data_IF_432143448934
#
_entry.id   IF_432143448934
#
_cell.length_a   1.000
_cell.length_b   1.000
_cell.length_c   1.000
_cell.angle_alpha   90.00
_cell.angle_beta   90.00
_cell.angle_gamma   90.00
#
_symmetry.space_group_name_H-M   'P 1'
#
loop_
_entity.id
_entity.type
_entity.pdbx_description
1 polymer ?
#
# COMPACT_ATOMS: atom_id res chain seq x y z
N UNK A 1 2.67 -7.82 -21.89
CA UNK A 1 2.17 -7.14 -20.57
C UNK A 1 2.81 -5.96 -20.32
N UNK A 2 1.10 -5.04 -20.64
CA UNK A 2 1.24 -4.01 -20.61
C UNK A 2 1.37 -3.27 -19.04
N UNK A 3 2.45 -2.08 -19.08
CA UNK A 3 2.63 -1.58 -17.43
C UNK A 3 2.56 -0.03 -18.00
N UNK A 4 1.74 0.25 -17.01
CA UNK A 4 1.60 1.73 -16.68
C UNK A 4 2.66 2.57 -15.56
N UNK A 5 3.43 3.48 -16.20
CA UNK A 5 4.50 4.37 -15.57
C UNK A 5 3.74 5.27 -14.91
N UNK A 6 3.65 5.17 -13.68
CA UNK A 6 2.80 6.22 -12.99
C UNK A 6 3.86 6.60 -11.85
N UNK A 7 3.60 7.63 -11.08
CA UNK A 7 4.37 8.14 -10.31
C UNK A 7 3.80 8.37 -8.97
N UNK A 8 2.53 8.10 -9.12
CA UNK A 8 1.40 8.00 -7.97
C UNK A 8 0.14 7.11 -8.23
N UNK A 9 -0.79 6.75 -7.02
CA UNK A 9 -1.70 6.71 -6.77
C UNK A 9 -2.93 7.51 -8.19
N UNK A 10 -2.47 8.48 -7.54
CA UNK A 10 -3.70 9.88 -8.66
C UNK A 10 -3.35 9.87 -9.91
N UNK A 11 -1.96 9.13 -10.26
CA UNK A 11 -1.98 8.97 -11.90
C UNK A 11 -2.71 7.71 -12.37
N UNK A 12 -3.01 6.90 -11.29
CA UNK A 12 -3.65 5.18 -12.26
C UNK A 12 -4.61 5.83 -13.01
N UNK A 13 -4.82 5.49 -14.16
CA UNK A 13 -6.12 5.52 -14.78
C UNK A 13 -7.43 5.42 -14.54
N UNK A 14 -8.00 5.95 -15.09
CA UNK A 14 -9.97 5.78 -14.25
C UNK A 14 -10.55 4.58 -14.42
N UNK A 15 -11.09 3.91 -13.75
CA UNK A 15 -11.90 3.03 -13.65
C UNK A 15 -12.77 2.27 -14.84
N UNK A 16 -13.02 3.82 -15.68
CA UNK A 16 -14.07 3.51 -17.01
C UNK A 16 -12.99 3.54 -18.18
N UNK A 17 -11.57 3.93 -18.08
CA UNK A 17 -10.51 3.89 -18.99
C UNK A 17 -9.77 2.23 -19.23
N UNK A 18 -9.84 1.86 -17.91
CA UNK A 18 -9.40 0.93 -17.78
C UNK A 18 -10.62 -0.23 -18.20
N UNK A 19 -11.69 -0.14 -17.68
CA UNK A 19 -12.88 -0.97 -18.77
C UNK A 19 -13.04 -1.02 -19.72
N UNK A 20 -12.99 0.03 -20.40
CA UNK A 20 -13.26 -0.17 -21.74
C UNK A 20 -12.15 -0.26 -22.56
N UNK A 21 -10.48 -0.16 -22.55
CA UNK A 21 -9.79 -0.59 -22.67
C UNK A 21 -9.63 -2.17 -22.46
N UNK A 22 -10.21 -2.99 -21.40
CA UNK A 22 -9.76 -4.37 -21.26
C UNK A 22 -8.55 -5.09 -20.67
N UNK A 23 -7.45 -3.81 -20.69
CA UNK A 23 -6.29 -3.75 -20.67
C UNK A 23 -5.90 -4.32 -19.16
N UNK A 24 -5.02 -5.31 -19.29
CA UNK A 24 -4.58 -5.96 -17.86
C UNK A 24 -3.14 -4.75 -17.18
N UNK A 25 -3.36 -3.95 -16.65
CA UNK A 25 -1.87 -2.83 -16.39
C UNK A 25 -1.49 -3.34 -15.21
N UNK A 26 0.00 -3.76 -14.67
CA UNK A 26 0.65 -3.37 -14.08
C UNK A 26 1.10 -1.94 -13.60
N UNK A 27 1.50 -2.14 -12.21
CA UNK A 27 2.13 -0.57 -11.76
C UNK A 27 2.71 -1.05 -10.38
N UNK A 28 4.28 -0.09 -10.36
CA UNK A 28 4.65 -0.29 -9.49
C UNK A 28 4.98 1.01 -8.97
N UNK A 29 4.99 1.27 -7.29
CA UNK A 29 4.45 2.30 -7.02
C UNK A 29 5.13 1.90 -5.36
N UNK A 30 6.19 3.10 -4.54
CA UNK A 30 6.28 3.20 -3.35
C UNK A 30 5.02 3.69 -2.64
N UNK A 31 4.77 2.92 -1.54
CA UNK A 31 3.88 2.86 -0.56
C UNK A 31 3.42 2.57 0.88
N UNK A 32 3.14 3.52 1.47
CA UNK A 32 2.68 3.52 2.96
C UNK A 32 1.77 1.83 3.04
N UNK A 33 2.30 1.21 4.11
CA UNK A 33 1.41 0.01 4.55
C UNK A 33 0.20 0.80 5.46
N UNK A 34 -0.99 0.82 5.49
CA UNK A 34 -1.70 1.26 6.63
C UNK A 34 -2.34 -0.17 7.13
N UNK A 35 -2.98 -1.61 6.48
CA UNK A 35 -3.45 -2.54 7.22
C UNK A 35 -3.00 -3.48 6.29
N UNK A 36 -3.50 -4.73 7.09
CA UNK A 36 -3.06 -6.00 6.32
C UNK A 36 -4.01 -6.82 6.96
N UNK A 37 -5.42 -7.23 6.37
CA UNK A 37 -6.69 -8.39 7.08
C UNK A 37 -6.68 -9.34 6.12
N UNK A 38 -6.82 -10.33 6.88
CA UNK A 38 -7.41 -11.95 6.35
C UNK A 38 -9.24 -11.92 6.36
N UNK A 39 -9.60 -11.80 5.26
CA UNK A 39 -11.71 -12.02 5.95
C UNK A 39 -11.92 -13.20 5.23
N UNK A 40 -10.97 -14.05 5.28
CA UNK A 40 -11.70 -15.67 4.73
C UNK A 40 -11.24 -16.04 3.80
N UNK A 41 -11.57 -15.56 2.60
CA UNK A 41 -11.76 -15.88 1.11
C UNK A 41 -10.24 -15.13 0.66
N UNK A 42 -10.17 -14.13 0.71
CA UNK A 42 -9.47 -13.00 0.36
C UNK A 42 -8.21 -12.36 1.53
N UNK A 43 -6.91 -12.22 1.50
CA UNK A 43 -6.53 -11.21 2.20
C UNK A 43 -6.37 -9.89 0.92
N UNK A 44 -6.55 -8.26 2.28
CA UNK A 44 -6.52 -7.57 1.75
C UNK A 44 -5.44 -6.44 2.37
N UNK A 45 -4.50 -6.25 1.50
CA UNK A 45 -3.49 -4.76 2.08
C UNK A 45 -4.14 -3.34 1.62
N UNK A 46 -3.98 -2.67 2.71
CA UNK A 46 -4.67 -0.86 2.84
C UNK A 46 -3.41 -0.37 2.52
N UNK A 47 -2.94 0.11 1.29
CA UNK A 47 -1.88 1.30 1.05
C UNK A 47 -2.32 2.35 0.72
N UNK A 48 -1.03 3.56 0.87
CA UNK A 48 -1.58 4.80 0.45
C UNK A 48 0.00 5.20 0.14
N UNK A 49 0.11 6.09 -0.80
CA UNK A 49 1.22 7.39 -1.07
C UNK A 49 0.48 8.92 -0.91
N UNK A 50 -0.53 8.71 -0.39
CA UNK A 50 -1.25 10.30 0.44
C UNK A 50 -1.72 11.19 -1.36
N UNK A 51 -1.71 10.32 -2.04
CA UNK A 51 -2.70 11.22 -3.47
C UNK A 51 -3.68 10.30 -3.36
N UNK A 52 -4.69 11.43 -3.59
CA UNK A 52 -6.30 10.82 -3.72
C UNK A 52 -6.48 10.19 -5.42
N UNK A 53 -7.47 9.48 -5.72
CA UNK A 53 -7.62 9.24 -6.53
C UNK A 53 -9.45 8.98 -6.58
N UNK A 54 -10.43 9.44 -7.63
CA UNK A 54 -11.55 8.96 -7.02
C UNK A 54 -12.16 7.92 -7.10
N UNK A 55 -11.76 7.14 -8.13
CA UNK A 55 -12.59 5.97 -8.21
C UNK A 55 -11.89 4.54 -7.74
N UNK A 56 -10.73 4.90 -6.67
CA UNK A 56 -10.81 3.77 -5.52
C UNK A 56 -11.70 2.98 -4.50
N UNK A 57 -11.92 2.10 -5.05
CA UNK A 57 -12.81 0.57 -4.37
C UNK A 57 -12.98 1.17 -3.41
N UNK A 58 -11.96 1.17 -2.20
CA UNK A 58 -12.53 1.75 -0.98
C UNK A 58 -13.51 2.74 -0.51
N UNK A 59 -12.35 4.10 -1.12
CA UNK A 59 -13.77 5.03 -0.95
C UNK A 59 -15.25 4.91 -1.80
N UNK A 60 -15.38 4.27 -2.77
CA UNK A 60 -16.93 3.89 -3.11
C UNK A 60 -17.57 3.08 -1.81
N UNK A 61 -17.00 2.28 -0.88
CA UNK A 61 -17.68 1.08 -0.13
C UNK A 61 -17.52 -0.35 -1.32
N UNK A 62 -17.42 -0.37 -2.16
CA UNK A 62 -17.04 -1.66 -2.61
C UNK A 62 -16.38 -2.55 -1.56
N UNK A 63 -15.04 -1.87 -1.31
CA UNK A 63 -14.33 -2.71 -0.04
C UNK A 63 -14.78 -3.71 0.80
N UNK A 64 -14.26 -4.99 1.44
CA UNK A 64 -15.19 -5.65 2.69
C UNK A 64 -15.32 -4.43 4.11
N UNK A 65 -16.41 -4.57 4.53
CA UNK A 65 -16.41 -3.68 5.43
C UNK A 65 -15.90 -4.24 6.66
N UNK A 66 -15.57 -4.80 6.70
CA UNK A 66 -14.48 -5.49 7.86
C UNK A 66 -13.05 -4.33 7.65
N UNK A 67 -12.41 -4.18 6.78
CA UNK A 67 -11.41 -3.53 6.84
C UNK A 67 -11.34 -2.30 7.42
N UNK A 68 -10.39 -2.15 8.47
CA UNK A 68 -10.25 -0.59 8.97
C UNK A 68 -10.17 0.50 8.00
N UNK A 69 -10.96 1.74 8.69
CA UNK A 69 -11.27 2.63 7.69
C UNK A 69 -10.70 4.32 8.03
N UNK A 70 -10.09 4.38 9.50
CA UNK A 70 -9.68 5.32 10.09
C UNK A 70 -8.17 4.88 10.29
N UNK A 71 -7.23 5.87 9.48
CA UNK A 71 -5.84 5.46 9.50
C UNK A 71 -4.95 7.11 9.96
N UNK A 72 -4.14 7.00 10.64
CA UNK A 72 -3.29 7.97 11.31
C UNK A 72 -1.61 7.52 10.73
N UNK A 73 -0.95 8.15 10.10
CA UNK A 73 0.18 8.08 10.03
C UNK A 73 1.36 9.36 9.86
N UNK A 74 2.04 9.05 11.08
CA UNK A 74 2.13 10.48 11.99
C UNK A 74 1.48 11.03 12.45
N UNK A 75 1.54 12.42 12.00
CA UNK A 75 0.39 13.51 12.11
C UNK A 75 -0.72 13.48 11.25
N UNK A 76 -0.38 12.58 10.25
CA UNK A 76 -1.72 13.27 8.77
C UNK A 76 -2.88 11.68 8.97
N UNK A 77 -3.62 12.16 8.87
CA UNK A 77 -5.14 11.51 9.05
C UNK A 77 -5.18 11.04 6.88
N UNK A 78 -5.52 9.77 6.80
CA UNK A 78 -5.53 9.37 5.24
C UNK A 78 -6.95 9.19 5.08
N UNK A 79 -7.02 9.69 4.01
CA UNK A 79 -8.49 10.52 3.62
C UNK A 79 -8.90 8.56 2.56
N UNK A 80 -10.69 8.42 2.88
CA UNK A 80 -10.91 6.96 2.27
C UNK A 80 -10.60 7.28 0.52
N UNK A 81 -10.05 8.13 -0.01
CA UNK A 81 -10.33 8.41 -1.46
C UNK A 81 -8.00 8.28 -1.88
N UNK A 82 -7.41 8.40 -0.51
CA UNK A 82 -6.04 7.81 -0.76
C UNK A 82 -5.98 6.51 -0.22
N UNK A 83 -6.62 5.75 0.32
CA UNK A 83 -6.60 4.19 0.42
C UNK A 83 -6.70 3.09 -0.88
N UNK A 84 -5.60 2.95 -1.47
CA UNK A 84 -5.50 1.66 -1.98
C UNK A 84 -5.78 0.39 -1.51
N UNK A 85 -6.79 -0.60 -1.87
CA UNK A 85 -6.96 -2.22 -1.52
C UNK A 85 -6.50 -2.69 -2.32
N UNK A 86 -5.25 -3.57 -2.14
CA UNK A 86 -4.87 -4.81 -2.65
C UNK A 86 -5.15 -6.20 -2.08
N UNK A 87 -5.93 -6.82 -3.32
CA UNK A 87 -5.98 -8.21 -3.06
C UNK A 87 -4.96 -9.11 -2.57
N UNK A 88 -4.87 -10.28 -2.05
CA UNK A 88 -3.63 -10.58 -1.94
C UNK A 88 -4.27 -12.40 -1.82
N UNK A 89 -3.69 -12.86 -2.73
CA UNK A 89 -3.94 -14.57 -2.10
C UNK A 89 -3.95 -14.95 -1.03
N UNK A 90 -4.31 -15.99 -0.65
CA UNK A 90 -4.39 -16.80 1.09
C UNK A 90 -2.87 -17.52 0.70
N UNK A 91 -2.78 -18.16 -0.78
CA UNK A 91 -1.29 -18.63 -0.52
C UNK A 91 0.11 -17.59 -0.67
N UNK A 92 -0.25 -16.13 -1.11
CA UNK A 92 0.71 -15.31 -0.44
C UNK A 92 0.79 -14.72 0.45
N UNK A 93 -0.49 -14.90 1.28
CA UNK A 93 -0.45 -13.59 3.03
C UNK A 93 0.97 -13.86 3.58
N UNK A 94 0.92 -14.61 3.72
CA UNK A 94 1.96 -15.21 4.97
C UNK A 94 3.43 -14.61 4.77
N UNK A 95 3.81 -14.61 3.23
CA UNK A 95 4.67 -14.05 2.88
C UNK A 95 4.40 -12.61 2.72
N UNK A 96 3.63 -11.96 2.32
CA UNK A 96 3.56 -10.60 2.23
C UNK A 96 3.62 -10.34 4.02
N UNK A 97 3.02 -10.84 5.00
CA UNK A 97 2.93 -10.38 6.50
C UNK A 97 4.40 -10.86 6.65
N UNK A 98 5.16 -12.18 6.33
CA UNK A 98 6.60 -11.69 6.78
C UNK A 98 7.67 -10.91 6.03
N UNK A 99 7.30 -10.39 4.86
CA UNK A 99 8.17 -9.16 4.36
C UNK A 99 7.93 -7.76 5.37
N UNK A 100 6.52 -7.94 5.99
CA UNK A 100 6.46 -6.38 6.29
C UNK A 100 7.06 -6.85 8.03
N UNK A 101 6.69 -8.07 8.64
CA UNK A 101 7.52 -7.82 9.90
C UNK A 101 8.89 -8.13 9.74
N UNK A 102 9.65 -7.80 8.58
CA UNK A 102 11.66 -7.56 8.88
C UNK A 102 11.47 -6.10 8.91
N UNK A 103 10.41 -5.14 9.14
CA UNK A 103 10.73 -3.73 8.92
C UNK A 103 9.89 -3.00 10.18
N UNK A 104 9.09 -3.57 10.84
CA UNK A 104 8.44 -2.53 11.69
C UNK A 104 8.71 -3.59 13.70
N UNK A 105 8.33 -3.01 14.50
CA UNK A 105 8.23 -3.62 15.49
C UNK A 105 7.56 -5.09 15.57
N UNK A 106 8.34 -6.08 16.32
CA UNK A 106 8.31 -7.41 16.93
C UNK A 106 6.76 -7.31 16.30
N UNK A 107 6.47 -8.12 15.36
CA UNK A 107 5.03 -8.04 14.91
C UNK A 107 4.13 -9.28 15.71
N UNK A 108 4.45 -9.46 16.85
CA UNK A 108 3.90 -10.03 18.04
C UNK A 108 2.54 -9.55 18.79
N UNK A 109 2.82 -8.54 18.66
CA UNK A 109 0.99 -7.89 19.18
C UNK A 109 0.56 -7.42 17.63
N UNK A 110 0.87 -8.03 16.79
CA UNK A 110 -0.28 -7.75 15.45
C UNK A 110 -0.46 -9.14 14.70
N UNK A 111 -1.65 -8.93 14.17
CA UNK A 111 -2.41 -10.22 13.45
C UNK A 111 -3.12 -9.99 12.49
N UNK A 112 -2.40 -10.37 11.08
CA UNK A 112 -3.42 -9.78 9.89
C UNK A 112 -4.84 -10.68 9.82
N UNK A 113 -4.95 -12.20 10.54
CA UNK A 113 -6.38 -12.48 10.96
C UNK A 113 -7.14 -11.94 11.84
N UNK A 114 -6.91 -10.96 12.58
CA UNK A 114 -7.53 -9.85 13.94
C UNK A 114 -7.81 -8.36 13.60
N UNK A 115 -8.92 -8.22 12.95
CA UNK A 115 -9.42 -7.29 12.71
C UNK A 115 -9.36 -6.10 13.75
N UNK A 116 -8.79 -6.39 14.71
CA UNK A 116 -8.32 -5.39 16.08
C UNK A 116 -6.46 -5.01 15.96
N UNK A 117 -6.18 -5.52 15.24
CA UNK A 117 -4.84 -6.00 15.42
C UNK A 117 -4.48 -5.89 14.44
N UNK A 118 -5.08 -5.89 13.14
CA UNK A 118 -4.42 -5.69 11.68
C UNK A 118 -3.70 -4.32 11.46
N UNK A 119 -4.10 -3.18 11.46
CA UNK A 119 -3.75 -2.12 11.60
C UNK A 119 -2.25 -1.57 11.72
N UNK A 120 -1.08 -1.37 10.63
CA UNK A 120 -0.29 -1.09 11.00
C UNK A 120 0.40 0.06 10.69
N UNK A 121 -0.74 1.24 10.06
CA UNK A 121 -0.45 3.15 9.39
C UNK A 121 0.80 3.49 10.90
N UNK A 122 0.94 3.29 12.15
CA UNK A 122 1.61 3.97 13.40
C UNK A 122 3.08 3.26 13.21
N UNK A 123 3.46 1.76 12.46
CA UNK A 123 4.71 1.77 11.51
C UNK A 123 5.69 2.32 10.73
N UNK A 124 4.67 2.75 9.65
CA UNK A 124 5.12 3.58 9.15
C UNK A 124 5.96 2.56 7.69
N UNK A 125 5.20 1.44 7.68
CA UNK A 125 6.29 0.66 6.41
C UNK A 125 6.20 1.19 5.44
N UNK A 126 7.62 1.52 4.57
CA UNK A 126 7.43 1.90 3.25
C UNK A 126 7.80 0.64 2.51
N UNK A 127 7.17 0.46 0.98
CA UNK A 127 7.38 -0.64 0.32
C UNK A 127 7.22 0.08 -1.03
N UNK A 128 8.27 -0.73 -1.75
CA UNK A 128 7.88 -0.98 -3.28
C UNK A 128 7.04 -1.78 -3.61
N UNK A 129 5.72 -2.02 -3.70
CA UNK A 129 4.84 -2.59 -4.24
C UNK A 129 4.87 -2.69 -5.91
N UNK A 130 4.43 -3.78 -6.69
CA UNK A 130 3.98 -4.47 -7.73
C UNK A 130 2.63 -4.77 -7.90
N UNK A 131 1.77 -4.25 -8.59
CA UNK A 131 0.44 -5.19 -8.37
C UNK A 131 -0.43 -4.75 -9.53
N UNK A 132 -1.42 -6.00 -10.54
CA UNK A 132 -2.20 -5.68 -11.15
C UNK A 132 -3.38 -4.78 -11.09
N UNK A 133 -3.58 -3.63 -11.34
CA UNK A 133 -4.99 -2.68 -11.07
C UNK A 133 -5.92 -3.26 -12.12
N UNK A 134 -7.31 -3.46 -11.64
CA UNK A 134 -7.92 -3.64 -12.08
C UNK A 134 -9.49 -3.38 -11.77
N UNK A 135 -10.16 -2.89 -12.82
CA UNK A 135 -11.80 -2.59 -12.24
C UNK A 135 -12.26 -3.41 -11.59
N UNK A 136 -13.41 -3.47 -10.46
CA UNK A 136 -14.09 -4.50 -9.74
C UNK A 136 -14.87 -3.73 -9.20
N UNK A 137 -16.56 -4.18 -9.65
CA UNK A 137 -18.11 -3.20 -9.49
C UNK A 137 -17.67 -1.73 -9.74
N UNK A 138 -17.16 -1.42 -10.87
CA UNK A 138 -16.95 0.09 -11.38
C UNK A 138 -15.78 0.74 -10.28
N UNK A 139 -15.21 -0.07 -9.14
CA UNK A 139 -13.79 0.77 -8.24
C UNK A 139 -12.52 0.23 -8.97
N UNK A 140 -11.41 0.73 -8.70
CA UNK A 140 -10.40 0.17 -8.31
C UNK A 140 -9.80 -0.65 -7.35
N UNK A 141 -9.58 -1.72 -7.71
CA UNK A 141 -8.47 -2.70 -6.52
C UNK A 141 -7.26 -3.41 -7.62
N UNK A 142 -6.29 -3.22 -6.41
CA UNK A 142 -5.24 -3.70 -7.50
C UNK A 142 -5.10 -4.96 -6.78
N UNK A 143 -4.90 -6.08 -7.61
CA UNK A 143 -3.93 -7.53 -7.63
C UNK A 143 -2.84 -7.79 -7.21
N UNK A 144 -2.21 -8.73 -5.89
CA UNK A 144 -0.82 -8.71 -5.73
C UNK A 144 0.14 -9.37 -6.85
N UNK A 145 1.31 -8.41 -7.43
CA UNK A 145 2.31 -9.09 -7.70
C UNK A 145 3.18 -9.18 -7.03
N UNK A 146 3.76 -8.81 -6.36
CA UNK A 146 4.91 -8.35 -5.79
C UNK A 146 5.14 -7.56 -5.39
N UNK A 147 6.37 -7.56 -3.88
CA UNK A 147 6.75 -6.43 -2.92
C UNK A 147 8.10 -6.52 -2.32
N UNK A 148 8.79 -5.75 -2.70
CA UNK A 148 10.31 -5.20 -2.03
C UNK A 148 9.70 -4.03 -0.91
N UNK A 149 10.20 -4.20 0.62
CA UNK A 149 9.88 -3.59 1.58
C UNK A 149 11.25 -3.17 1.92
N UNK A 150 11.21 -2.08 1.82
CA UNK A 150 12.19 -0.87 2.34
C UNK A 150 13.11 -1.15 3.62
N UNK A 151 14.49 -1.73 3.80
CA UNK A 151 15.30 -1.14 5.21
C UNK A 151 15.52 -0.17 5.82
N UNK A 152 14.69 0.06 6.95
CA UNK A 152 15.35 1.20 7.97
C UNK A 152 16.78 0.95 8.01
N UNK A 153 17.94 1.25 7.51
CA UNK A 153 19.24 1.31 8.09
C UNK A 153 19.77 1.65 8.95
N UNK A 154 20.64 1.50 10.06
CA UNK A 154 20.92 2.14 11.01
C UNK A 154 21.17 4.15 10.57
N UNK A 155 20.82 4.43 11.63
CA UNK A 155 20.56 6.04 11.61
C UNK A 155 21.62 6.80 11.74
N UNK A 156 22.94 6.50 10.46
CA UNK A 156 23.99 7.21 10.75
C UNK A 156 24.34 8.47 9.72
N UNK A 157 24.28 9.41 10.30
CA UNK A 157 24.35 11.06 10.43
C UNK A 157 24.90 11.03 8.26
N UNK A 158 23.60 10.81 7.60
CA UNK A 158 24.02 11.10 6.11
C UNK A 158 24.64 13.34 5.75
N UNK A 159 25.91 12.97 6.00
CA UNK A 159 26.76 14.05 5.42
C UNK A 159 26.28 14.45 4.47
N UNK A 160 26.00 15.27 3.36
CA UNK A 160 25.61 15.71 2.02
C UNK A 160 26.75 15.60 1.18
N UNK A 161 27.44 14.58 0.33
CA UNK A 161 27.85 14.29 -0.86
C UNK A 161 27.20 14.57 -2.10
N UNK A 162 27.96 15.29 -3.13
CA UNK A 162 27.58 14.89 -4.25
C UNK A 162 27.90 13.88 -4.96
N UNK A 163 26.85 12.93 -5.99
CA UNK A 163 27.02 11.91 -6.49
C UNK A 163 25.87 11.06 -6.71
N UNK A 164 25.54 11.25 -7.84
CA UNK A 164 24.53 10.69 -8.42
C UNK A 164 23.63 9.34 -8.46
N UNK A 165 23.68 8.90 -7.27
CA UNK A 165 22.69 7.12 -6.45
C UNK A 165 22.25 7.83 -5.69
N UNK A 166 20.71 7.74 -6.02
CA UNK A 166 19.62 7.82 -5.12
C UNK A 166 19.88 6.51 -3.98
N UNK A 167 20.19 6.44 -2.78
CA UNK A 167 19.88 5.59 -1.73
C UNK A 167 19.10 6.68 -1.11
N UNK A 168 17.40 6.57 -1.09
CA UNK A 168 16.63 7.82 -0.50
C UNK A 168 16.49 6.91 0.89
N UNK A 169 16.89 7.07 2.07
CA UNK A 169 16.75 7.08 3.30
C UNK A 169 15.29 8.43 3.66
N UNK A 170 13.98 7.81 3.81
CA UNK A 170 13.60 8.87 4.39
C UNK A 170 13.62 9.85 5.66
N UNK A 171 13.71 11.05 5.13
CA UNK A 171 14.00 11.83 6.36
C UNK A 171 12.39 12.28 6.53
N UNK A 172 12.68 12.80 8.51
CA UNK A 172 11.82 13.49 9.04
C UNK A 172 10.42 13.39 8.95
N UNK A 173 9.48 11.96 9.72
CA UNK A 173 8.29 12.10 9.78
C UNK A 173 7.92 13.56 11.25
N UNK A 174 7.86 14.81 10.20
CA UNK A 174 7.12 15.42 10.75
C UNK A 174 7.01 16.14 12.37
N UNK A 175 8.13 16.99 12.90
CA UNK A 175 7.77 17.51 14.16
C UNK A 175 7.90 19.21 13.15
N UNK A 176 6.86 19.76 13.54
CA UNK A 176 6.53 21.48 14.14
C UNK A 176 5.40 21.04 14.19
#
# INVERSE_FOLDING_TARGET
MNTIEVSSISGIPSAKVLSDTGERAYVTLPVVVLAMLDVGRMTFLQVTDFSPHPDLAFALGISPKRLPSEFMVGSKSVEPYEILTIAVTPSKARYVWQKLALYGEPMTSHDYRDENRCNLAHMCIIVRLNFKIQTYQGGLEGFYGHIHAWKRGPMERMIYGKGNNWTGSCIDCLSE
#
